data_IF_655750930259
#
_entry.id   IF_655750930259
#
_cell.length_a   1.000
_cell.length_b   1.000
_cell.length_c   1.000
_cell.angle_alpha   90.00
_cell.angle_beta   90.00
_cell.angle_gamma   90.00
#
_symmetry.space_group_name_H-M   'P 1'
#
loop_
_entity.id
_entity.type
_entity.pdbx_description
1 polymer ?
#
# COMPACT_ATOMS: atom_id res chain seq x y z
N UNK A 1 -14.41 10.71 -3.28
CA UNK A 1 -15.06 9.38 -3.63
C UNK A 1 -13.80 8.57 -4.34
N UNK A 2 -13.91 7.36 -4.06
CA UNK A 2 -12.63 6.11 -3.57
C UNK A 2 -12.18 5.58 -4.87
N UNK A 3 -13.01 5.41 -6.23
CA UNK A 3 -13.21 4.97 -7.12
C UNK A 3 -14.32 4.12 -7.09
N UNK A 4 -14.42 3.03 -7.77
CA UNK A 4 -14.78 1.40 -7.69
C UNK A 4 -14.33 0.90 -6.61
N UNK A 5 -14.96 0.10 -6.38
CA UNK A 5 -14.94 -0.86 -5.40
C UNK A 5 -13.80 -1.84 -5.39
N UNK A 6 -12.53 -2.39 -4.82
CA UNK A 6 -11.51 -3.57 -5.29
C UNK A 6 -11.82 -4.16 -4.17
N UNK A 7 -11.89 -5.42 -4.49
CA UNK A 7 -11.72 -6.84 -3.45
C UNK A 7 -10.20 -7.10 -3.11
N UNK A 8 -9.91 -6.52 -2.28
CA UNK A 8 -8.06 -7.05 -1.87
C UNK A 8 -8.01 -6.91 -0.61
N UNK A 9 -7.65 -8.54 0.11
CA UNK A 9 -7.24 -8.68 1.34
C UNK A 9 -5.69 -8.84 2.04
N UNK A 10 -4.94 -7.55 2.77
CA UNK A 10 -3.99 -7.62 2.64
C UNK A 10 -3.35 -9.37 3.47
N UNK A 11 -2.46 -10.26 3.10
CA UNK A 11 -2.19 -11.63 3.54
C UNK A 11 -0.94 -11.55 4.80
N UNK A 12 -0.17 -10.14 4.79
CA UNK A 12 0.68 -10.07 5.77
C UNK A 12 0.76 -9.20 6.92
N UNK A 13 1.26 -9.69 7.97
CA UNK A 13 1.32 -8.66 9.21
C UNK A 13 2.30 -7.80 9.06
N UNK A 14 1.53 -6.49 9.60
CA UNK A 14 2.30 -5.23 9.65
C UNK A 14 3.28 -4.99 10.83
N UNK A 15 4.22 -4.35 11.17
CA UNK A 15 5.09 -4.32 11.87
C UNK A 15 4.35 -2.85 12.87
N UNK A 16 4.18 -2.25 14.42
CA UNK A 16 3.51 -1.67 14.57
C UNK A 16 3.70 -0.19 14.45
N UNK A 17 4.69 -0.12 14.28
CA UNK A 17 5.10 1.55 13.11
C UNK A 17 4.43 1.38 12.17
N UNK A 18 4.31 0.53 10.98
CA UNK A 18 3.62 0.67 9.63
C UNK A 18 2.40 0.37 9.84
N UNK A 19 1.30 -0.14 11.29
CA UNK A 19 0.11 0.19 11.16
C UNK A 19 -0.12 1.57 11.87
N UNK A 20 0.43 2.18 12.79
CA UNK A 20 0.24 3.79 12.77
C UNK A 20 1.21 4.72 11.83
N UNK A 21 1.52 3.80 10.48
CA UNK A 21 1.55 4.77 9.22
C UNK A 21 0.31 4.82 8.84
N UNK A 22 -0.38 3.49 8.17
CA UNK A 22 -1.45 3.21 7.55
C UNK A 22 -2.70 4.20 8.62
N UNK A 23 -2.74 3.66 9.81
CA UNK A 23 -4.01 4.43 10.90
C UNK A 23 -3.97 6.29 10.93
N UNK A 24 -2.94 6.68 10.68
CA UNK A 24 -2.08 8.21 10.35
C UNK A 24 -2.30 8.31 9.17
N UNK A 25 -2.34 7.76 7.93
CA UNK A 25 -3.06 8.20 6.44
C UNK A 25 -4.55 7.96 6.35
N UNK A 26 -5.41 7.01 6.86
CA UNK A 26 -6.46 6.63 6.39
C UNK A 26 -7.24 7.96 6.99
N UNK A 27 -6.95 8.69 8.28
CA UNK A 27 -7.38 9.74 9.06
C UNK A 27 -7.11 10.77 8.45
N UNK A 28 -6.11 11.73 7.81
CA UNK A 28 -5.48 12.01 6.48
C UNK A 28 -6.24 11.90 5.65
N UNK A 29 -6.89 11.09 4.91
CA UNK A 29 -7.06 10.76 3.44
C UNK A 29 -5.85 11.00 2.34
N UNK A 30 -4.48 11.25 2.85
CA UNK A 30 -3.68 11.48 1.82
C UNK A 30 -2.12 12.20 3.19
N UNK A 31 -1.11 11.35 2.08
CA UNK A 31 0.32 11.93 2.77
C UNK A 31 1.21 11.13 2.18
N UNK A 32 2.40 11.24 2.72
CA UNK A 32 3.68 10.72 2.08
C UNK A 32 4.09 9.61 3.46
N UNK A 33 4.62 8.43 3.40
CA UNK A 33 5.22 8.02 3.92
C UNK A 33 7.06 7.86 3.77
N UNK A 34 7.35 8.08 4.22
CA UNK A 34 9.17 8.64 4.63
C UNK A 34 9.55 7.39 5.73
N UNK A 35 10.49 6.61 4.79
CA UNK A 35 11.47 5.70 6.45
C UNK A 35 12.88 5.04 4.86
N UNK A 36 13.68 4.76 5.86
CA UNK A 36 14.71 4.74 5.17
C UNK A 36 14.76 3.32 4.40
N UNK A 37 15.56 2.88 3.45
CA UNK A 37 15.65 1.28 2.33
C UNK A 37 15.02 0.25 3.41
N UNK A 38 14.51 -0.94 2.58
CA UNK A 38 13.74 -1.46 3.40
C UNK A 38 13.20 -1.41 4.83
N UNK A 39 12.74 0.05 5.21
CA UNK A 39 11.80 -0.35 6.17
C UNK A 39 10.32 -0.72 5.95
N UNK A 40 10.02 -0.95 4.72
CA UNK A 40 8.52 -1.94 3.71
C UNK A 40 7.26 -1.07 3.67
N UNK A 41 7.89 0.66 3.08
CA UNK A 41 7.22 1.35 2.44
C UNK A 41 5.77 0.91 1.46
N UNK A 42 6.47 -0.30 0.88
CA UNK A 42 5.52 -1.15 0.04
C UNK A 42 4.52 -2.02 0.21
N UNK A 43 4.34 -2.65 1.68
CA UNK A 43 3.78 -3.41 2.66
C UNK A 43 2.70 -2.25 3.42
N UNK A 44 3.44 -1.41 3.51
CA UNK A 44 2.35 -0.03 4.14
C UNK A 44 1.44 0.50 3.29
N UNK A 45 2.10 0.81 2.05
CA UNK A 45 1.34 0.80 1.17
C UNK A 45 0.32 0.23 0.64
N UNK A 46 0.43 -1.15 0.45
CA UNK A 46 -0.55 -1.96 -0.15
C UNK A 46 -1.22 -1.99 1.12
N UNK A 47 -1.02 -2.19 2.32
CA UNK A 47 -2.11 -2.25 3.80
C UNK A 47 -2.96 -0.81 3.24
N UNK A 48 -2.67 0.15 3.23
CA UNK A 48 -3.31 1.17 2.93
C UNK A 48 -4.33 0.91 1.67
N UNK A 49 -4.28 0.64 0.71
CA UNK A 49 -4.45 0.05 -0.62
C UNK A 49 -5.74 -0.61 -0.05
N UNK A 50 -5.73 -1.56 0.56
CA UNK A 50 -6.27 -2.74 1.40
C UNK A 50 -7.58 -2.36 2.23
N UNK A 51 -7.20 -1.42 2.96
CA UNK A 51 -8.22 -0.34 4.13
C UNK A 51 -8.41 0.47 3.39
N UNK A 52 -8.28 1.12 1.81
CA UNK A 52 -9.30 2.23 1.21
C UNK A 52 -10.20 1.31 0.73
N UNK A 53 -10.09 0.52 0.14
CA UNK A 53 -11.17 -0.46 -0.81
C UNK A 53 -11.69 -0.41 -1.87
N UNK A 54 -10.46 0.82 -2.56
CA UNK A 54 -10.92 1.39 -3.70
C UNK A 54 -9.84 1.48 -4.76
N UNK A 55 -10.52 1.75 -6.38
CA UNK A 55 -10.01 1.62 -7.55
C UNK A 55 -8.20 2.42 -7.27
N UNK A 56 -7.30 2.14 -7.40
CA UNK A 56 -6.07 2.61 -7.03
C UNK A 56 -5.17 3.09 -8.23
N UNK A 57 -4.48 4.08 -8.33
CA UNK A 57 -3.10 4.18 -9.39
C UNK A 57 -2.42 4.36 -8.90
N UNK A 58 -1.49 3.38 -9.14
CA UNK A 58 -0.11 2.92 -9.01
C UNK A 58 1.24 3.64 -9.97
N UNK A 59 1.77 4.75 -9.69
CA UNK A 59 2.64 5.08 -10.76
C UNK A 59 4.13 4.98 -10.40
N UNK A 60 4.74 4.63 -11.41
CA UNK A 60 6.43 4.49 -11.29
C UNK A 60 7.00 4.78 -12.33
N UNK A 61 8.28 5.16 -12.44
CA UNK A 61 9.15 6.19 -13.56
C UNK A 61 9.28 4.99 -14.37
N UNK A 62 9.22 3.66 -14.39
CA UNK A 62 10.02 2.16 -14.91
C UNK A 62 9.46 1.01 -15.17
N UNK A 63 9.36 0.59 -16.05
CA UNK A 63 8.56 -1.22 -16.52
C UNK A 63 8.68 -1.93 -15.30
N UNK A 64 9.96 -1.58 -15.05
CA UNK A 64 10.84 -2.75 -13.84
C UNK A 64 10.67 -2.57 -12.58
N UNK A 65 9.72 -1.44 -12.24
CA UNK A 65 9.30 -0.79 -10.76
C UNK A 65 7.86 -1.23 -10.66
N UNK A 66 7.67 -1.25 -12.20
CA UNK A 66 5.72 -1.63 -12.17
C UNK A 66 6.01 -3.52 -12.49
N UNK A 67 6.51 -3.87 -12.52
CA UNK A 67 6.70 -5.66 -12.58
C UNK A 67 6.99 -5.68 -10.81
N UNK A 68 7.68 -4.74 -10.21
CA UNK A 68 7.95 -5.24 -8.86
C UNK A 68 6.80 -5.17 -7.90
N UNK A 69 5.85 -3.61 -8.44
CA UNK A 69 4.67 -3.29 -7.59
C UNK A 69 3.95 -4.50 -7.49
N UNK A 70 3.71 -4.95 -8.63
CA UNK A 70 2.83 -6.23 -9.17
C UNK A 70 3.33 -7.13 -8.63
N UNK A 71 4.66 -7.72 -8.00
CA UNK A 71 4.88 -9.59 -7.44
C UNK A 71 4.55 -8.95 -5.66
N UNK A 72 4.95 -7.85 -5.44
CA UNK A 72 4.95 -7.53 -4.34
C UNK A 72 3.30 -7.32 -3.94
N UNK A 73 1.96 -6.59 -4.92
CA UNK A 73 0.77 -7.50 -4.82
C UNK A 73 0.46 -8.59 -4.82
N UNK A 74 1.12 -9.24 -5.42
CA UNK A 74 0.45 -10.72 -5.10
C UNK A 74 1.08 -11.64 -3.91
N UNK A 75 2.43 -10.93 -3.63
CA UNK A 75 3.24 -11.54 -2.45
C UNK A 75 2.27 -11.41 -1.17
N UNK A 76 1.78 -10.25 -0.94
CA UNK A 76 1.43 -9.67 -0.07
C UNK A 76 -0.28 -9.44 -0.11
N UNK A 77 -0.78 -9.66 -0.51
CA UNK A 77 -2.41 -9.54 -0.70
C UNK A 77 -2.66 -10.76 -1.54
N UNK A 78 -4.50 -11.18 -1.60
CA UNK A 78 -5.46 -11.71 -1.99
C UNK A 78 -6.44 -11.09 -2.59
#
# INVERSE_FOLDING_TARGET
>A
ETGDPVEIELTTDLRDYQETWVETFLDRKSGVYVGPPGSGKTVAAIATIAAVGGETLILVPSRELAEQWREELLDHST
#
